data_IF_344578520449
#
_entry.id   IF_344578520449
#
_cell.length_a   1.000
_cell.length_b   1.000
_cell.length_c   1.000
_cell.angle_alpha   90.00
_cell.angle_beta   90.00
_cell.angle_gamma   90.00
#
_symmetry.space_group_name_H-M   'P 1'
#
loop_
_entity.id
_entity.type
_entity.pdbx_description
1 polymer ?
#
# COMPACT_ATOMS: atom_id res chain seq x y z
N UNK A 1 5.36 8.99 -11.51
CA UNK A 1 6.48 8.99 -10.09
C UNK A 1 5.99 9.97 -8.66
N UNK A 2 5.38 9.16 -8.08
CA UNK A 2 5.08 9.88 -6.84
C UNK A 2 5.84 9.18 -5.59
N UNK A 3 6.68 10.40 -4.59
CA UNK A 3 7.07 10.06 -3.36
C UNK A 3 5.63 10.38 -2.65
N UNK A 4 5.05 9.65 -1.86
CA UNK A 4 4.38 10.44 -0.49
C UNK A 4 4.73 9.73 0.74
N UNK A 5 4.85 10.93 2.04
CA UNK A 5 5.47 10.86 2.92
C UNK A 5 3.91 10.78 3.49
N UNK A 6 3.94 9.95 4.57
CA UNK A 6 2.56 9.63 5.14
C UNK A 6 1.89 10.76 5.74
N UNK A 7 1.07 10.89 5.33
CA UNK A 7 -0.03 12.23 6.06
C UNK A 7 -0.51 11.68 7.17
N UNK A 8 -0.65 12.49 8.26
CA UNK A 8 -0.81 12.55 10.03
C UNK A 8 -2.93 11.50 9.49
N UNK A 9 -3.00 10.64 9.98
CA UNK A 9 -4.68 9.91 10.06
C UNK A 9 -5.69 10.97 10.55
N UNK A 10 -6.06 11.70 9.00
CA UNK A 10 -7.23 12.20 9.93
C UNK A 10 -8.72 11.09 9.63
N UNK A 11 -9.89 10.13 10.47
CA UNK A 11 -10.46 10.16 10.36
C UNK A 11 -11.18 10.13 8.87
N UNK A 12 -11.65 9.18 8.30
CA UNK A 12 -12.42 9.01 6.90
C UNK A 12 -13.50 8.76 7.43
N UNK A 13 -14.60 9.42 7.38
CA UNK A 13 -16.57 9.03 7.67
C UNK A 13 -16.64 9.05 5.98
N UNK A 14 -17.18 7.27 6.67
CA UNK A 14 -18.17 6.91 6.24
C UNK A 14 -18.46 6.18 4.69
N UNK A 15 -17.99 7.43 3.83
CA UNK A 15 -18.25 7.06 2.46
C UNK A 15 -17.19 6.96 1.08
N UNK A 16 -16.48 5.55 0.37
CA UNK A 16 -16.33 5.43 -0.34
C UNK A 16 -16.22 3.63 -0.10
N UNK A 17 -17.15 3.30 -1.30
CA UNK A 17 -17.67 2.18 -1.76
C UNK A 17 -16.65 2.04 -2.85
N UNK A 18 -14.91 2.07 -2.75
CA UNK A 18 -14.34 1.78 -3.79
C UNK A 18 -13.40 1.00 -3.88
N UNK A 19 -13.02 0.39 -2.94
CA UNK A 19 -12.27 -0.53 -1.95
C UNK A 19 -11.70 -1.34 -3.23
N UNK A 20 -12.84 -2.81 -3.12
CA UNK A 20 -12.59 -4.22 -3.46
C UNK A 20 -12.01 -3.95 -4.94
N UNK A 21 -12.65 -3.21 -5.87
CA UNK A 21 -12.58 -3.09 -7.10
C UNK A 21 -11.04 -2.86 -7.54
N UNK A 22 -10.85 -1.11 -6.84
CA UNK A 22 -9.70 -0.94 -6.89
C UNK A 22 -8.39 -2.17 -6.81
N UNK A 23 -8.50 -2.65 -5.64
CA UNK A 23 -7.44 -3.73 -5.28
C UNK A 23 -7.04 -4.98 -5.80
N UNK A 24 -9.13 -5.49 -6.71
CA UNK A 24 -8.60 -6.56 -7.96
C UNK A 24 -8.29 -5.60 -9.01
N UNK A 25 -7.93 -4.79 -9.28
CA UNK A 25 -7.09 -4.76 -10.57
C UNK A 25 -5.71 -4.58 -10.45
N UNK A 26 -5.48 -4.40 -9.22
CA UNK A 26 -3.99 -4.60 -8.95
C UNK A 26 -3.25 -5.88 -9.67
N UNK A 27 -2.13 -5.79 -10.25
CA UNK A 27 -1.36 -7.01 -10.90
C UNK A 27 -1.01 -8.24 -9.97
N UNK A 28 -0.94 -9.26 -10.61
CA UNK A 28 -0.53 -10.10 -10.31
C UNK A 28 0.70 -10.01 -9.85
N UNK A 29 1.56 -11.16 -8.61
CA UNK A 29 2.83 -10.72 -8.68
C UNK A 29 3.55 -11.70 -9.48
N UNK A 30 2.98 -12.20 -10.26
CA UNK A 30 3.72 -12.40 -11.98
C UNK A 30 3.65 -11.53 -12.87
N UNK A 31 2.73 -10.33 -13.16
CA UNK A 31 2.68 -9.73 -14.16
C UNK A 31 3.62 -8.76 -13.36
N UNK A 32 3.12 -8.43 -11.90
CA UNK A 32 4.45 -7.28 -11.56
C UNK A 32 6.01 -7.42 -11.59
N UNK A 33 5.85 -8.66 -11.58
CA UNK A 33 7.27 -9.17 -11.71
C UNK A 33 7.55 -8.85 -13.30
N UNK A 34 7.09 -9.92 -14.41
CA UNK A 34 7.29 -9.79 -15.59
C UNK A 34 7.83 -8.61 -16.01
N UNK A 35 6.53 -7.36 -16.06
CA UNK A 35 6.71 -5.83 -16.09
C UNK A 35 8.08 -5.25 -15.42
N UNK A 36 8.46 -5.43 -13.97
CA UNK A 36 9.95 -4.93 -13.88
C UNK A 36 10.66 -5.72 -14.83
N UNK A 37 10.83 -6.82 -14.85
CA UNK A 37 12.29 -7.31 -15.52
C UNK A 37 11.82 -7.60 -17.27
N UNK A 38 10.88 -6.90 -18.16
CA UNK A 38 10.71 -6.73 -19.32
C UNK A 38 11.33 -5.59 -19.72
N UNK A 39 11.53 -4.65 -18.76
CA UNK A 39 11.78 -2.82 -18.99
C UNK A 39 13.23 -2.58 -18.53
N UNK A 40 13.61 -2.08 -19.99
CA UNK A 40 15.45 -1.78 -19.09
C UNK A 40 14.94 -0.28 -18.60
N UNK A 41 13.99 0.43 -18.89
CA UNK A 41 13.63 1.22 -18.03
C UNK A 41 13.91 1.50 -16.30
N UNK A 42 13.58 -0.21 -16.19
CA UNK A 42 13.41 -0.40 -14.99
C UNK A 42 14.89 0.05 -14.41
N UNK A 43 15.99 -0.58 -14.92
CA UNK A 43 17.71 0.08 -13.87
C UNK A 43 18.12 1.07 -14.14
N UNK A 44 17.43 2.31 -15.16
CA UNK A 44 17.17 3.74 -14.86
C UNK A 44 16.37 4.23 -13.75
N UNK A 45 15.37 3.50 -13.49
CA UNK A 45 14.30 3.98 -12.24
C UNK A 45 14.96 3.68 -11.27
N UNK A 46 15.74 2.28 -11.10
CA UNK A 46 16.42 1.73 -9.88
C UNK A 46 17.36 3.01 -9.81
N UNK A 47 18.58 3.20 -10.61
CA UNK A 47 19.45 4.47 -10.10
C UNK A 47 19.21 5.58 -9.50
N UNK A 48 17.95 5.63 -10.48
CA UNK A 48 17.39 7.30 -9.69
C UNK A 48 16.73 7.14 -8.31
N UNK A 49 16.60 6.10 -8.33
CA UNK A 49 15.49 5.97 -6.83
C UNK A 49 16.32 5.27 -5.68
N UNK A 50 17.45 4.77 -6.37
CA UNK A 50 18.87 4.80 -5.28
C UNK A 50 19.55 5.78 -4.56
N UNK A 51 19.36 6.55 -5.76
CA UNK A 51 20.31 8.02 -5.28
C UNK A 51 18.81 9.22 -4.72
N UNK A 52 17.97 8.79 -4.76
CA UNK A 52 17.19 9.04 -3.26
C UNK A 52 16.88 8.51 -2.28
N UNK A 53 16.73 7.29 -2.52
CA UNK A 53 16.63 6.41 -0.83
C UNK A 53 18.16 6.88 0.00
N UNK A 54 18.96 6.96 -0.71
CA UNK A 54 20.78 6.98 -0.18
C UNK A 54 20.44 8.60 0.43
N UNK A 55 19.75 9.36 0.23
CA UNK A 55 19.93 10.94 0.78
C UNK A 55 19.05 10.43 2.31
N UNK A 56 18.09 9.63 2.21
CA UNK A 56 17.11 9.20 3.46
C UNK A 56 17.63 8.08 4.32
N UNK A 57 19.17 7.80 3.96
CA UNK A 57 19.61 7.36 5.07
C UNK A 57 19.47 5.47 4.70
N UNK A 58 19.24 5.63 3.81
CA UNK A 58 18.59 3.88 3.15
C UNK A 58 17.63 3.00 3.93
N UNK A 59 17.00 4.34 5.07
CA UNK A 59 15.67 3.85 5.65
C UNK A 59 14.61 3.80 4.98
N UNK A 60 14.86 3.49 3.49
CA UNK A 60 13.26 3.53 3.05
C UNK A 60 13.49 2.34 1.89
N UNK A 61 12.50 0.88 1.89
CA UNK A 61 12.36 0.43 0.47
C UNK A 61 11.66 0.56 -0.17
N UNK A 62 11.39 -0.25 -1.47
CA UNK A 62 10.93 -0.45 -2.30
C UNK A 62 9.94 -2.04 -2.23
N UNK A 63 8.60 -1.51 -2.72
CA UNK A 63 7.42 -2.90 -3.00
C UNK A 63 6.97 -2.56 -4.01
N UNK A 64 6.97 -4.14 -4.62
CA UNK A 64 6.10 -4.16 -6.25
C UNK A 64 4.58 -4.65 -5.25
N UNK A 65 3.73 -3.28 -5.47
CA UNK A 65 2.69 -3.92 -5.35
C UNK A 65 1.53 -4.89 -6.30
N UNK A 66 0.72 -5.94 -5.88
CA UNK A 66 0.54 -6.63 -6.58
C UNK A 66 -0.68 -6.94 -5.58
N UNK A 67 -1.56 -7.32 -5.85
CA UNK A 67 -3.52 -8.55 -5.46
C UNK A 67 -2.82 -9.68 -4.80
N UNK A 68 -2.93 -9.77 -3.71
CA UNK A 68 -2.64 -11.41 -3.33
C UNK A 68 -3.80 -12.38 -3.27
N UNK A 69 -5.02 -11.56 -3.52
CA UNK A 69 -6.35 -12.45 -3.17
C UNK A 69 -7.22 -11.38 -4.22
N UNK A 70 -9.09 -11.83 -4.36
CA UNK A 70 -9.80 -11.42 -4.77
C UNK A 70 -10.98 -10.96 -3.25
N UNK A 71 -10.26 -9.61 -3.09
CA UNK A 71 -12.06 -9.28 -2.32
C UNK A 71 -13.48 -9.07 -2.49
N UNK A 72 -14.36 -9.54 -2.39
CA UNK A 72 -15.93 -9.27 -1.93
C UNK A 72 -15.81 -8.29 -1.68
N UNK A 73 -17.67 -7.37 -2.19
CA UNK A 73 -18.00 -6.27 -1.81
C UNK A 73 -17.81 -5.79 -0.50
N UNK A 74 -17.55 -5.20 -0.39
CA UNK A 74 -17.49 -4.68 1.80
C UNK A 74 -16.37 -5.28 2.29
N UNK A 75 -15.51 -5.79 1.46
CA UNK A 75 -14.02 -6.27 2.00
C UNK A 75 -12.90 -5.40 1.74
N UNK A 76 -12.13 -5.27 2.91
CA UNK A 76 -10.84 -4.28 2.51
C UNK A 76 -9.67 -5.36 2.82
N UNK A 77 -8.41 -4.88 2.28
CA UNK A 77 -7.11 -5.83 2.73
C UNK A 77 -6.86 -4.95 4.10
N UNK A 78 -6.86 -5.84 5.02
CA UNK A 78 -6.59 -4.79 6.40
C UNK A 78 -5.23 -5.77 7.05
N UNK A 79 -4.23 -4.77 7.50
CA UNK A 79 -2.89 -5.47 8.29
C UNK A 79 -3.08 -5.63 9.90
N UNK A 80 -3.07 -6.78 10.30
CA UNK A 80 -2.28 -6.76 11.87
C UNK A 80 -1.31 -7.09 11.98
N UNK A 81 -0.21 -6.32 12.52
CA UNK A 81 1.25 -6.51 12.31
C UNK A 81 1.02 -7.35 11.54
N UNK A 82 1.98 -8.13 11.30
CA UNK A 82 2.19 -9.31 9.59
C UNK A 82 1.31 -9.73 9.25
N UNK A 83 0.03 -9.71 9.58
CA UNK A 83 -1.13 -10.81 8.68
C UNK A 83 -1.97 -9.42 7.94
N UNK A 84 -1.87 -9.82 7.00
CA UNK A 84 -3.03 -9.02 5.75
C UNK A 84 -3.94 -9.71 5.06
N UNK A 85 -5.14 -9.60 5.85
CA UNK A 85 -6.19 -10.27 5.03
C UNK A 85 -7.49 -9.37 4.66
N UNK A 86 -8.35 -10.27 3.74
CA UNK A 86 -9.92 -9.45 3.72
C UNK A 86 -10.48 -9.38 4.80
N UNK A 87 -10.95 -8.43 5.19
CA UNK A 87 -11.92 -8.03 6.54
C UNK A 87 -12.87 -7.03 5.91
N UNK A 88 -14.11 -7.84 6.46
CA UNK A 88 -15.55 -6.87 6.01
C UNK A 88 -15.61 -6.10 7.31
N UNK A 89 -15.10 -4.51 6.32
CA UNK A 89 -15.26 -3.64 7.70
C UNK A 89 -16.41 -2.78 8.07
N UNK A 90 -17.09 -3.15 8.71
CA UNK A 90 -18.48 -3.16 9.67
C UNK A 90 -18.31 -1.91 9.89
N UNK A 91 -20.01 -0.91 9.31
CA UNK A 91 -19.76 -0.12 10.05
C UNK A 91 -19.86 0.62 11.75
N UNK A 92 -18.99 1.70 11.98
CA UNK A 92 -18.01 1.97 13.26
C UNK A 92 -17.06 1.33 13.33
N UNK A 93 -16.32 0.42 12.65
CA UNK A 93 -14.99 0.04 12.56
C UNK A 93 -14.26 1.25 11.99
N UNK A 94 -13.15 1.55 12.79
CA UNK A 94 -12.61 2.33 12.09
C UNK A 94 -11.46 1.80 11.47
N UNK A 95 -11.05 2.40 10.02
CA UNK A 95 -9.62 1.57 9.78
C UNK A 95 -9.13 3.24 9.39
N UNK A 96 -7.42 2.90 8.98
CA UNK A 96 -6.60 3.92 8.49
C UNK A 96 -5.96 3.56 7.69
N UNK A 97 -5.93 3.97 6.38
CA UNK A 97 -4.83 3.71 5.36
C UNK A 97 -3.30 3.41 5.59
N UNK A 98 -3.07 2.84 5.02
CA UNK A 98 -0.97 2.21 5.13
C UNK A 98 -0.42 1.93 3.81
N UNK A 99 -1.04 1.86 2.62
CA UNK A 99 -0.76 1.57 1.25
C UNK A 99 -1.88 2.79 0.70
N UNK A 100 -1.24 3.34 -0.62
CA UNK A 100 -1.62 4.33 -1.62
C UNK A 100 -1.02 3.74 -3.00
N UNK A 101 -2.11 4.27 -3.76
CA UNK A 101 -1.94 3.89 -5.18
C UNK A 101 -1.01 5.21 -5.63
N UNK A 102 -0.49 5.37 -6.92
CA UNK A 102 -0.03 6.31 -7.30
C UNK A 102 -0.73 8.09 -7.19
N UNK A 103 -2.05 7.65 -7.98
CA UNK A 103 -2.75 8.70 -7.93
C UNK A 103 -3.85 8.84 -6.67
N UNK A 104 -3.02 8.55 -5.17
CA UNK A 104 -3.59 9.25 -3.99
C UNK A 104 -4.58 8.49 -3.35
N UNK A 105 -5.18 7.16 -4.01
CA UNK A 105 -6.19 6.36 -3.57
C UNK A 105 -5.49 5.76 -2.62
N UNK A 106 -6.43 5.14 -1.15
CA UNK A 106 -5.70 3.91 -0.60
C UNK A 106 -6.43 2.80 -1.23
N UNK A 107 -5.46 1.53 -0.67
CA UNK A 107 -5.68 0.00 -1.28
C UNK A 107 -5.49 -1.41 0.05
N UNK A 108 -4.47 -0.49 1.26
CA UNK A 108 -4.27 -1.35 2.28
C UNK A 108 -4.77 -0.26 3.58
N UNK A 109 -5.32 -1.12 4.72
CA UNK A 109 -5.41 -0.46 5.66
C UNK A 109 -5.28 -0.82 7.11
N UNK A 110 -5.32 -0.50 8.12
CA UNK A 110 -4.66 -1.24 9.66
C UNK A 110 -5.65 -0.79 10.33
N UNK A 111 -6.65 -1.44 11.16
CA UNK A 111 -7.48 -1.26 12.38
C UNK A 111 -7.40 0.07 13.22
N UNK A 112 -7.87 0.79 13.09
CA UNK A 112 -8.30 2.19 14.38
C UNK A 112 -7.99 1.20 15.59
N UNK A 113 -7.15 0.84 16.43
CA UNK A 113 -6.55 0.73 17.73
C UNK A 113 -5.21 1.12 17.98
N UNK A 114 -5.61 1.84 19.15
CA UNK A 114 -4.47 3.33 19.88
C UNK A 114 -3.20 2.07 20.14
N UNK A 115 -2.13 2.76 19.46
CA UNK A 115 -0.78 2.66 20.07
C UNK A 115 0.23 1.52 20.51
N UNK A 116 -0.43 0.26 20.24
CA UNK A 116 0.20 -1.02 20.37
C UNK A 116 0.47 -1.93 18.68
N UNK A 117 0.25 -1.60 17.80
CA UNK A 117 -0.04 -2.18 16.86
C UNK A 117 1.04 -1.32 15.52
N UNK A 118 1.61 -0.27 15.85
CA UNK A 118 2.47 0.49 14.93
C UNK A 118 3.92 0.33 15.07
N UNK A 119 4.28 -0.72 15.06
CA UNK A 119 5.47 -1.34 14.96
C UNK A 119 5.71 -2.36 13.55
N UNK A 120 5.52 -1.52 12.35
CA UNK A 120 6.91 -2.14 11.43
C UNK A 120 6.99 -0.84 10.11
N UNK A 121 8.23 -0.44 11.36
CA UNK A 121 8.40 1.22 11.16
C UNK A 121 9.08 1.03 9.18
N UNK A 122 9.07 -0.12 8.69
CA UNK A 122 9.26 0.15 7.01
C UNK A 122 8.70 1.23 6.46
N UNK A 123 9.29 2.60 6.48
CA UNK A 123 8.75 3.47 5.29
C UNK A 123 9.01 3.26 3.62
N UNK A 124 8.14 2.52 3.45
CA UNK A 124 7.80 1.96 2.10
C UNK A 124 7.79 2.80 1.26
N UNK A 125 8.12 3.10 0.18
CA UNK A 125 7.32 2.72 -0.97
C UNK A 125 7.25 2.45 -2.17
N UNK A 126 6.02 2.80 -2.20
CA UNK A 126 5.08 1.30 -3.87
C UNK A 126 5.12 1.82 -4.92
N UNK A 127 6.10 0.82 -5.89
CA UNK A 127 6.19 1.22 -7.21
C UNK A 127 5.08 0.49 -8.27
#
# INVERSE_FOLDING_TARGET
MAIVASPVPLPLSTAYSVDHELYNHLATLEDANAALNASKATHQIFSKIASLLSSFGQEWGLVLVHGHCTLQPNEKMVHRGRVAEPEIVREGTTVFPTRWMSDGKPFEYTPGYTSEYLDVDLKMICL
#
